data_IF_196142055367
#
_entry.id   IF_196142055367
#
_cell.length_a   1.000
_cell.length_b   1.000
_cell.length_c   1.000
_cell.angle_alpha   90.00
_cell.angle_beta   90.00
_cell.angle_gamma   90.00
#
_symmetry.space_group_name_H-M   'P 1'
#
loop_
_entity.id
_entity.type
_entity.pdbx_description
1 polymer ?
#
# COMPACT_ATOMS: atom_id res chain seq x y z
N UNK A 1 -11.35 -41.68 28.39
CA UNK A 1 -11.01 -41.14 27.35
C UNK A 1 -12.03 -41.94 26.08
N UNK A 2 -13.18 -41.70 25.18
CA UNK A 2 -13.61 -42.64 24.70
C UNK A 2 -13.09 -42.38 23.25
N UNK A 3 -12.67 -43.82 23.37
CA UNK A 3 -11.51 -43.94 22.15
C UNK A 3 -12.24 -43.95 20.64
N UNK A 4 -13.59 -43.97 20.56
CA UNK A 4 -14.31 -44.28 19.29
C UNK A 4 -15.68 -43.03 19.19
N UNK A 5 -15.40 -41.98 18.35
CA UNK A 5 -16.04 -41.03 17.51
C UNK A 5 -17.52 -41.48 16.99
N UNK A 6 -17.48 -42.65 16.55
CA UNK A 6 -19.05 -43.09 16.30
C UNK A 6 -19.63 -43.63 17.32
N UNK A 7 -19.38 -44.05 18.29
CA UNK A 7 -20.11 -44.32 19.55
C UNK A 7 -20.61 -43.37 20.53
N UNK A 8 -19.37 -42.20 20.30
CA UNK A 8 -19.78 -41.04 21.09
C UNK A 8 -21.17 -40.38 20.16
N UNK A 9 -20.85 -40.16 19.27
CA UNK A 9 -22.28 -39.56 18.22
C UNK A 9 -23.60 -40.90 18.68
N UNK A 10 -23.27 -41.91 18.25
CA UNK A 10 -24.61 -42.41 18.80
C UNK A 10 -25.30 -42.35 20.10
N UNK A 11 -24.54 -42.26 21.19
CA UNK A 11 -25.13 -41.60 22.32
C UNK A 11 -25.83 -40.62 22.53
N UNK A 12 -24.80 -39.19 21.66
CA UNK A 12 -25.43 -38.36 21.25
C UNK A 12 -26.61 -38.39 21.09
N UNK A 13 -26.96 -38.71 19.72
CA UNK A 13 -27.79 -39.23 19.16
C UNK A 13 -29.06 -39.55 19.91
N UNK A 14 -29.43 -40.77 20.46
CA UNK A 14 -29.67 -41.06 21.36
C UNK A 14 -30.37 -40.73 22.36
N UNK A 15 -29.73 -39.62 23.00
CA UNK A 15 -29.68 -38.68 24.11
C UNK A 15 -30.41 -37.39 23.88
N UNK A 16 -30.13 -37.17 22.70
CA UNK A 16 -31.00 -35.35 21.93
C UNK A 16 -31.69 -36.16 21.41
N UNK A 17 -32.67 -37.31 20.65
CA UNK A 17 -33.70 -37.50 20.65
C UNK A 17 -34.93 -37.75 21.57
N UNK A 18 -34.24 -37.94 23.04
CA UNK A 18 -35.12 -37.96 24.33
C UNK A 18 -34.57 -35.85 24.88
N UNK A 19 -34.74 -35.29 23.68
CA UNK A 19 -34.46 -34.01 24.15
C UNK A 19 -33.86 -33.43 25.27
N UNK A 20 -32.40 -33.88 25.30
CA UNK A 20 -31.47 -33.11 26.03
C UNK A 20 -30.65 -32.59 25.62
N UNK A 21 -30.50 -31.06 25.95
CA UNK A 21 -30.22 -29.94 25.51
C UNK A 21 -28.42 -30.01 25.34
N UNK A 22 -28.01 -30.59 26.03
CA UNK A 22 -26.09 -31.07 26.05
C UNK A 22 -26.18 -32.09 24.98
N UNK A 23 -27.02 -33.07 24.98
CA UNK A 23 -26.57 -33.79 23.85
C UNK A 23 -26.86 -33.71 22.39
N UNK A 24 -27.97 -32.77 21.90
CA UNK A 24 -28.11 -31.88 21.19
C UNK A 24 -26.87 -31.16 20.52
N UNK A 25 -26.64 -30.14 21.64
CA UNK A 25 -25.45 -28.82 21.29
C UNK A 25 -24.23 -30.45 20.78
N UNK A 26 -23.86 -31.25 21.80
CA UNK A 26 -23.15 -32.26 21.36
C UNK A 26 -22.76 -32.76 19.96
N UNK A 27 -24.10 -32.91 19.75
CA UNK A 27 -24.69 -34.21 18.64
C UNK A 27 -24.16 -33.07 16.85
N UNK A 28 -24.53 -31.84 17.36
CA UNK A 28 -24.71 -30.50 16.67
C UNK A 28 -22.94 -30.17 16.06
N UNK A 29 -22.51 -30.61 17.29
CA UNK A 29 -20.71 -30.35 17.24
C UNK A 29 -19.87 -31.29 16.35
N UNK A 30 -20.61 -32.69 16.34
CA UNK A 30 -20.42 -33.72 15.41
C UNK A 30 -20.69 -33.50 14.08
N UNK A 31 -21.77 -33.71 13.66
CA UNK A 31 -22.43 -32.86 12.38
C UNK A 31 -21.02 -31.46 12.01
N UNK A 32 -20.98 -30.60 12.55
CA UNK A 32 -19.98 -29.63 12.07
C UNK A 32 -18.86 -30.08 11.94
N UNK A 33 -17.76 -30.43 12.52
CA UNK A 33 -16.57 -31.10 12.60
C UNK A 33 -16.48 -32.62 11.59
N UNK A 34 -17.45 -33.48 11.65
CA UNK A 34 -17.35 -34.69 10.78
C UNK A 34 -16.94 -35.50 12.05
N UNK A 35 -17.11 -35.64 13.57
CA UNK A 35 -16.83 -36.26 14.08
C UNK A 35 -18.00 -37.34 15.01
N UNK A 36 -17.01 -38.63 13.99
CA UNK A 36 -18.23 -39.92 14.19
C UNK A 36 -19.34 -39.86 13.25
N UNK A 37 -19.66 -38.88 12.39
CA UNK A 37 -20.33 -38.30 11.20
C UNK A 37 -20.05 -37.81 9.76
N UNK A 38 -20.66 -38.57 9.13
CA UNK A 38 -20.13 -37.15 7.54
C UNK A 38 -20.35 -35.63 8.33
N UNK A 39 -19.43 -34.81 7.98
CA UNK A 39 -20.00 -33.57 8.02
C UNK A 39 -20.87 -32.71 7.52
N UNK A 40 -21.81 -31.98 7.96
CA UNK A 40 -23.31 -31.68 7.90
C UNK A 40 -23.79 -30.16 8.18
N UNK A 41 -23.48 -29.24 7.88
CA UNK A 41 -23.93 -27.74 8.63
C UNK A 41 -25.54 -28.23 8.70
N UNK A 42 -26.46 -28.80 7.94
CA UNK A 42 -27.85 -27.71 8.12
C UNK A 42 -28.22 -28.79 9.08
N UNK A 43 -27.44 -30.06 9.50
CA UNK A 43 -28.10 -31.34 10.14
C UNK A 43 -27.17 -30.26 11.69
N UNK A 44 -25.92 -29.84 11.79
CA UNK A 44 -25.28 -29.13 12.75
C UNK A 44 -26.73 -28.20 13.09
N UNK A 45 -26.99 -27.33 11.92
CA UNK A 45 -27.98 -26.17 12.74
C UNK A 45 -28.76 -26.66 13.48
N UNK A 46 -29.37 -27.71 12.95
CA UNK A 46 -30.81 -27.93 13.58
C UNK A 46 -30.89 -28.75 14.87
N UNK A 47 -29.35 -29.08 14.86
CA UNK A 47 -29.26 -29.57 16.53
C UNK A 47 -29.03 -28.51 17.36
N UNK A 48 -28.36 -27.48 16.49
CA UNK A 48 -28.13 -26.53 17.79
C UNK A 48 -29.41 -25.55 17.92
N UNK A 49 -30.18 -25.55 17.05
CA UNK A 49 -31.08 -24.73 17.15
C UNK A 49 -32.51 -25.13 18.19
N UNK A 50 -32.53 -26.62 18.40
CA UNK A 50 -33.25 -27.00 19.49
C UNK A 50 -32.81 -26.80 20.82
N UNK A 51 -31.32 -28.04 20.30
CA UNK A 51 -30.41 -27.17 21.96
C UNK A 51 -30.38 -25.65 22.48
N UNK A 52 -30.75 -24.95 21.42
CA UNK A 52 -30.75 -22.85 21.80
C UNK A 52 -32.10 -22.84 22.24
N UNK A 53 -33.41 -23.45 21.60
CA UNK A 53 -34.88 -23.36 21.76
C UNK A 53 -34.86 -23.95 23.41
N UNK A 54 -33.90 -24.93 24.10
CA UNK A 54 -33.77 -25.74 24.88
C UNK A 54 -33.37 -25.00 25.97
N UNK A 55 -32.76 -23.79 25.70
CA UNK A 55 -32.27 -22.90 26.81
C UNK A 55 -30.43 -23.32 26.23
N UNK A 56 -29.99 -23.74 26.00
CA UNK A 56 -29.08 -24.12 25.77
C UNK A 56 -27.70 -22.86 25.16
N UNK A 57 -26.69 -22.06 26.18
CA UNK A 57 -26.59 -20.91 25.77
C UNK A 57 -25.29 -21.14 24.98
N UNK A 58 -24.53 -22.13 24.75
CA UNK A 58 -23.47 -22.24 23.94
C UNK A 58 -24.31 -23.05 22.02
N UNK A 59 -25.04 -23.54 22.28
CA UNK A 59 -26.20 -23.31 21.08
C UNK A 59 -26.68 -21.87 20.89
N UNK A 60 -26.90 -21.55 21.66
CA UNK A 60 -27.63 -19.50 20.88
C UNK A 60 -26.22 -18.69 20.72
N UNK A 61 -25.26 -19.34 21.12
CA UNK A 61 -24.33 -18.62 20.30
C UNK A 61 -23.92 -18.95 19.00
N UNK A 62 -23.94 -20.42 18.72
CA UNK A 62 -23.55 -20.77 17.79
C UNK A 62 -24.57 -20.75 16.42
N UNK A 63 -26.09 -20.61 16.83
CA UNK A 63 -27.13 -20.41 16.03
C UNK A 63 -27.16 -18.88 15.45
N UNK A 64 -26.88 -18.09 16.37
CA UNK A 64 -26.57 -16.38 16.08
C UNK A 64 -25.42 -16.29 15.01
N UNK A 65 -24.44 -16.83 15.19
CA UNK A 65 -22.87 -17.30 14.21
C UNK A 65 -23.40 -18.16 12.98
N UNK A 66 -24.69 -18.75 13.09
CA UNK A 66 -24.55 -19.76 11.91
C UNK A 66 -25.82 -18.70 10.66
N UNK A 67 -26.63 -17.83 11.46
CA UNK A 67 -27.14 -17.51 10.20
C UNK A 67 -26.47 -15.69 9.58
N UNK A 68 -25.77 -14.95 10.77
CA UNK A 68 -24.17 -14.84 10.40
C UNK A 68 -23.82 -14.86 9.49
N UNK A 69 -22.81 -15.87 8.99
CA UNK A 69 -22.24 -16.53 8.23
C UNK A 69 -23.09 -17.30 7.04
N UNK A 70 -24.29 -17.43 7.31
CA UNK A 70 -25.07 -18.35 6.37
C UNK A 70 -24.12 -19.48 5.99
N UNK A 71 -23.74 -20.40 7.31
CA UNK A 71 -23.33 -21.68 7.30
C UNK A 71 -24.61 -22.34 7.48
N UNK A 72 -24.79 -23.49 6.47
CA UNK A 72 -26.00 -24.43 6.67
C UNK A 72 -27.02 -23.62 6.36
N UNK A 73 -27.68 -22.57 7.00
CA UNK A 73 -28.86 -22.08 6.55
C UNK A 73 -28.47 -20.50 5.75
N UNK A 74 -28.98 -20.46 4.97
CA UNK A 74 -29.46 -18.90 4.43
C UNK A 74 -28.93 -17.64 5.36
N UNK A 75 -28.15 -16.81 4.80
CA UNK A 75 -27.36 -15.79 5.72
C UNK A 75 -28.43 -14.94 5.80
N UNK A 76 -28.58 -14.39 7.32
CA UNK A 76 -29.81 -14.08 7.66
C UNK A 76 -29.70 -12.98 9.07
N UNK A 77 -28.63 -11.67 8.79
CA UNK A 77 -28.35 -10.76 10.05
C UNK A 77 -28.99 -10.48 11.03
N UNK A 78 -30.62 -10.52 10.52
CA UNK A 78 -31.62 -10.11 11.44
C UNK A 78 -31.65 -11.19 12.68
N UNK A 79 -32.12 -12.30 12.43
CA UNK A 79 -32.06 -13.84 13.36
C UNK A 79 -30.51 -13.70 14.12
N UNK A 80 -29.29 -13.26 13.26
CA UNK A 80 -28.62 -13.24 13.63
C UNK A 80 -28.20 -12.38 14.89
N UNK A 81 -28.87 -10.84 15.08
CA UNK A 81 -28.58 -10.11 15.67
C UNK A 81 -29.57 -10.53 16.79
N UNK A 82 -30.73 -10.72 16.65
CA UNK A 82 -31.59 -11.18 17.81
C UNK A 82 -31.62 -12.42 18.63
N UNK A 83 -30.85 -13.42 18.10
CA UNK A 83 -30.30 -14.38 18.77
C UNK A 83 -28.82 -13.76 19.92
N UNK A 84 -28.43 -12.70 19.53
CA UNK A 84 -27.02 -12.54 20.24
C UNK A 84 -27.66 -11.04 21.56
N UNK A 85 -28.82 -10.51 20.94
CA UNK A 85 -29.82 -9.85 21.91
C UNK A 85 -30.31 -10.35 22.89
N UNK A 86 -30.23 -12.06 22.70
CA UNK A 86 -31.40 -13.15 24.13
C UNK A 86 -30.24 -12.47 25.78
N UNK A 87 -31.33 -12.34 26.21
CA UNK A 87 -30.63 -12.04 28.09
C UNK A 87 -29.61 -13.46 28.76
N UNK A 88 -30.05 -14.47 28.04
CA UNK A 88 -29.12 -15.56 28.59
C UNK A 88 -27.66 -15.68 27.83
N UNK A 89 -27.36 -14.71 26.57
CA UNK A 89 -26.01 -14.85 26.25
C UNK A 89 -25.43 -13.66 25.76
N UNK A 90 -26.69 -12.74 26.13
CA UNK A 90 -26.49 -10.89 25.77
C UNK A 90 -25.26 -10.53 26.43
N UNK A 91 -24.31 -10.72 28.03
CA UNK A 91 -23.62 -10.31 28.86
C UNK A 91 -22.29 -11.51 28.44
N UNK A 92 -22.00 -12.20 27.23
CA UNK A 92 -20.90 -13.09 26.82
C UNK A 92 -20.28 -12.54 25.75
N UNK A 93 -19.16 -12.45 26.50
CA UNK A 93 -17.96 -12.11 25.35
C UNK A 93 -17.87 -11.83 23.96
N UNK A 94 -18.65 -13.39 23.39
CA UNK A 94 -18.55 -13.45 22.01
C UNK A 94 -19.89 -12.85 21.47
N UNK A 95 -21.09 -13.23 22.43
CA UNK A 95 -22.43 -12.16 21.49
C UNK A 95 -22.37 -10.63 21.68
N UNK A 96 -21.74 -9.89 22.33
CA UNK A 96 -20.81 -8.58 22.62
C UNK A 96 -19.85 -8.85 21.80
N UNK A 97 -18.80 -9.13 20.70
CA UNK A 97 -18.10 -8.87 19.96
C UNK A 97 -19.16 -9.11 18.52
N UNK A 98 -20.09 -10.05 18.20
CA UNK A 98 -20.81 -10.04 17.37
C UNK A 98 -22.12 -8.96 17.27
N UNK A 99 -22.58 -8.42 18.38
CA UNK A 99 -23.70 -7.42 18.22
C UNK A 99 -22.33 -6.08 18.02
N UNK A 100 -21.34 -5.78 18.35
CA UNK A 100 -20.48 -4.64 18.18
C UNK A 100 -20.61 -4.98 16.15
N UNK A 101 -20.40 -6.04 15.68
CA UNK A 101 -20.29 -6.10 14.52
C UNK A 101 -21.30 -5.59 13.59
N UNK A 102 -22.42 -6.19 13.75
CA UNK A 102 -23.69 -5.95 13.86
C UNK A 102 -24.19 -4.21 13.74
N UNK A 103 -23.65 -3.67 14.91
CA UNK A 103 -23.77 -2.25 15.04
C UNK A 103 -23.09 -1.00 13.82
N UNK A 104 -21.83 -1.65 14.04
CA UNK A 104 -20.49 -0.96 13.02
C UNK A 104 -20.61 -0.82 11.44
N UNK A 105 -21.21 -2.16 11.34
CA UNK A 105 -21.48 -2.53 9.57
C UNK A 105 -22.98 -1.53 9.34
N UNK A 106 -24.31 -2.22 10.28
CA UNK A 106 -25.37 -2.10 10.24
C UNK A 106 -26.07 -3.36 9.23
N UNK A 107 -25.38 -4.41 10.45
CA UNK A 107 -26.15 -5.58 9.35
C UNK A 107 -27.05 -5.98 10.27
N UNK A 108 -28.47 -6.46 9.77
CA UNK A 108 -29.87 -6.58 10.22
C UNK A 108 -30.17 -5.47 11.82
N UNK A 109 -29.31 -4.23 11.35
CA UNK A 109 -29.81 -3.09 12.15
C UNK A 109 -29.49 -1.94 11.80
N UNK A 110 -29.70 -0.96 12.54
CA UNK A 110 -29.05 0.52 11.78
C UNK A 110 -27.77 0.44 12.17
N UNK A 111 -26.82 1.22 11.64
CA UNK A 111 -25.46 1.57 11.85
C UNK A 111 -25.49 2.67 13.03
N UNK A 112 -24.82 1.92 14.16
CA UNK A 112 -24.33 2.64 15.57
C UNK A 112 -22.76 2.46 15.60
N UNK A 113 -21.99 3.46 15.41
CA UNK A 113 -20.75 3.60 15.98
C UNK A 113 -20.45 3.64 17.39
N UNK A 114 -21.26 4.33 18.04
CA UNK A 114 -21.12 4.23 19.72
C UNK A 114 -21.55 3.33 20.32
N UNK A 115 -23.23 2.49 20.19
CA UNK A 115 -23.43 1.07 20.45
C UNK A 115 -22.12 -0.08 20.27
N UNK A 116 -21.73 0.17 19.11
CA UNK A 116 -20.40 -1.18 18.33
C UNK A 116 -19.31 -0.60 19.16
N UNK A 117 -18.92 0.39 19.86
CA UNK A 117 -18.07 0.60 20.82
C UNK A 117 -18.01 -0.26 21.72
N UNK A 118 -19.26 0.37 22.71
CA UNK A 118 -20.09 -0.28 23.75
C UNK A 118 -19.75 -1.48 23.94
N UNK A 119 -20.31 -2.27 22.87
CA UNK A 119 -19.94 -3.55 22.98
C UNK A 119 -19.04 -4.37 22.75
N UNK A 120 -18.38 -3.72 22.07
CA UNK A 120 -16.45 -4.43 21.95
C UNK A 120 -16.31 -4.36 23.09
N UNK A 121 -16.25 -2.59 23.79
CA UNK A 121 -15.64 -2.65 24.95
C UNK A 121 -16.47 -3.45 26.16
N UNK A 122 -17.06 -3.81 26.44
CA UNK A 122 -17.92 -5.29 27.12
C UNK A 122 -17.47 -6.34 26.76
N UNK A 123 -17.04 -6.60 25.55
CA UNK A 123 -16.75 -7.93 25.27
C UNK A 123 -14.59 -8.20 25.31
N UNK A 124 -13.89 -6.81 25.32
CA UNK A 124 -12.68 -6.29 25.43
C UNK A 124 -12.45 -6.70 26.71
N UNK A 125 -13.16 -6.25 27.51
CA UNK A 125 -13.43 -6.10 29.29
C UNK A 125 -12.87 -7.87 29.91
N UNK A 126 -13.77 -8.46 29.07
CA UNK A 126 -14.09 -9.97 29.30
C UNK A 126 -12.59 -10.91 28.67
N UNK A 127 -11.62 -10.12 28.33
CA UNK A 127 -10.42 -10.29 27.52
C UNK A 127 -10.98 -11.16 26.06
N UNK A 128 -12.00 -10.70 25.41
CA UNK A 128 -11.78 -11.14 23.95
C UNK A 128 -10.62 -10.84 23.20
N UNK A 129 -9.73 -11.08 22.84
CA UNK A 129 -8.94 -10.46 22.19
C UNK A 129 -8.76 -9.75 20.61
N UNK A 130 -9.94 -10.47 19.70
CA UNK A 130 -10.67 -9.60 18.64
C UNK A 130 -11.07 -8.24 18.80
N UNK A 131 -12.08 -8.04 20.05
CA UNK A 131 -12.60 -7.12 20.38
C UNK A 131 -11.74 -6.19 21.29
N UNK A 132 -10.97 -6.60 21.80
CA UNK A 132 -9.56 -5.79 22.58
C UNK A 132 -8.43 -5.28 20.64
N UNK A 133 -8.79 -6.01 19.82
CA UNK A 133 -7.70 -5.25 18.56
C UNK A 133 -8.28 -4.53 17.49
N UNK A 134 -10.12 -4.85 17.87
CA UNK A 134 -10.89 -3.68 17.33
C UNK A 134 -10.71 -2.58 17.97
N UNK A 135 -11.17 -2.40 19.19
CA UNK A 135 -11.32 -0.85 20.42
C UNK A 135 -9.54 -0.42 19.84
N UNK A 136 -8.48 -1.10 19.92
CA UNK A 136 -7.08 -0.61 19.55
C UNK A 136 -7.41 0.29 17.72
N UNK A 137 -8.44 -0.20 17.04
CA UNK A 137 -8.01 0.59 15.96
C UNK A 137 -9.33 1.32 15.82
N UNK A 138 -10.54 1.40 16.27
CA UNK A 138 -11.08 2.25 16.45
C UNK A 138 -10.86 3.57 17.69
N UNK A 139 -9.69 3.49 18.50
CA UNK A 139 -9.19 4.53 19.17
C UNK A 139 -7.73 5.43 18.48
N UNK A 140 -7.39 4.54 17.51
CA UNK A 140 -6.52 5.09 16.44
C UNK A 140 -7.20 6.22 14.88
N UNK A 141 -8.21 5.86 14.53
CA UNK A 141 -9.21 6.02 13.24
C UNK A 141 -10.24 7.20 14.13
N UNK A 142 -10.52 8.26 13.56
CA UNK A 142 -11.69 8.91 13.65
C UNK A 142 -13.02 8.31 13.13
N UNK A 143 -13.23 7.36 13.56
CA UNK A 143 -14.61 6.77 13.44
C UNK A 143 -15.27 6.48 14.63
N UNK A 144 -15.99 7.53 14.65
CA UNK A 144 -17.99 7.64 15.42
C UNK A 144 -17.34 7.49 17.04
N UNK A 145 -15.29 7.86 17.42
CA UNK A 145 -15.41 8.42 18.68
C UNK A 145 -13.82 9.41 18.04
N UNK A 146 -13.92 10.25 18.84
CA UNK A 146 -12.21 11.45 18.58
C UNK A 146 -11.04 10.24 19.64
N UNK A 147 -9.98 10.43 18.20
CA UNK A 147 -8.57 9.92 18.04
C UNK A 147 -8.23 9.78 19.58
N UNK A 148 -7.77 8.57 20.22
CA UNK A 148 -6.86 8.61 21.34
C UNK A 148 -5.88 7.41 21.20
N UNK A 149 -4.63 8.05 21.08
CA UNK A 149 -3.34 7.00 20.58
C UNK A 149 -3.13 6.11 22.17
N UNK A 150 -3.28 6.57 22.89
CA UNK A 150 -2.91 6.43 24.00
C UNK A 150 -3.99 5.06 24.53
N UNK A 151 -5.30 5.56 24.70
CA UNK A 151 -6.11 4.35 24.46
C UNK A 151 -5.85 3.25 23.74
N UNK A 152 -5.58 3.71 22.18
CA UNK A 152 -5.50 2.60 20.85
C UNK A 152 -4.44 1.60 21.37
N UNK A 153 -3.17 2.28 21.84
CA UNK A 153 -2.18 1.62 22.47
C UNK A 153 -2.59 0.36 23.51
N UNK A 154 -2.93 0.91 24.61
CA UNK A 154 -3.27 -0.04 25.27
C UNK A 154 -4.45 -0.79 25.30
N UNK A 155 -5.34 -0.83 24.15
CA UNK A 155 -5.94 -2.15 23.54
C UNK A 155 -5.07 -3.01 22.61
N UNK A 156 -4.07 -2.47 22.20
CA UNK A 156 -2.96 -3.21 21.22
C UNK A 156 -2.86 -4.01 21.96
N UNK A 157 -1.63 -3.36 23.21
CA UNK A 157 -1.24 -4.14 24.02
C UNK A 157 -2.07 -5.12 25.01
N UNK A 158 -3.02 -5.22 25.68
CA UNK A 158 -3.91 -6.47 25.67
C UNK A 158 -3.80 -7.26 24.79
N UNK A 159 -4.84 -7.29 23.69
CA UNK A 159 -4.66 -7.99 22.43
C UNK A 159 -3.87 -8.71 22.41
N UNK A 160 -2.75 -8.18 22.09
CA UNK A 160 -1.12 -8.56 21.65
C UNK A 160 -0.70 -9.80 23.11
N UNK A 161 -1.33 -9.72 24.16
CA UNK A 161 -0.41 -10.12 25.28
C UNK A 161 -1.64 -11.43 25.36
N UNK A 162 -2.45 -11.34 24.70
CA UNK A 162 -3.64 -12.39 24.43
C UNK A 162 -3.46 -13.29 23.26
N UNK A 163 -2.10 -12.98 22.86
CA UNK A 163 -2.16 -13.60 21.13
C UNK A 163 -2.00 -13.22 19.75
N UNK A 164 -2.66 -12.26 20.11
CA UNK A 164 -3.73 -11.85 18.80
C UNK A 164 -2.29 -11.17 17.71
N UNK A 165 -1.92 -11.80 16.69
CA UNK A 165 -1.38 -11.80 15.79
C UNK A 165 -1.21 -10.19 15.40
N UNK A 166 -2.96 -9.49 14.69
CA UNK A 166 -2.75 -8.54 14.75
C UNK A 166 -2.30 -7.09 15.13
N UNK A 167 -2.99 -7.35 16.40
CA UNK A 167 -2.30 -6.65 17.60
C UNK A 167 -1.11 -6.18 17.86
N UNK A 168 -0.51 -7.49 17.67
CA UNK A 168 1.46 -7.81 18.11
C UNK A 168 1.76 -6.84 17.12
N UNK A 169 1.39 -7.03 15.85
CA UNK A 169 2.26 -6.44 14.78
C UNK A 169 1.88 -5.36 14.75
N UNK A 170 0.60 -4.42 15.09
CA UNK A 170 0.44 -2.70 15.29
C UNK A 170 0.74 -2.82 16.82
N UNK A 171 0.88 -3.21 17.48
CA UNK A 171 1.66 -2.94 19.27
C UNK A 171 3.29 -2.65 18.70
N UNK A 172 4.07 -3.58 17.49
CA UNK A 172 5.35 -3.32 17.19
C UNK A 172 5.75 -2.19 16.83
N UNK A 173 4.74 -1.81 15.79
CA UNK A 173 4.23 -0.34 14.77
C UNK A 173 3.99 0.55 15.47
N UNK A 174 3.27 0.28 16.83
CA UNK A 174 3.41 1.67 17.95
C UNK A 174 4.68 2.04 18.56
N UNK A 175 5.24 0.86 18.42
CA UNK A 175 6.72 1.25 19.76
C UNK A 175 7.70 1.34 18.63
N UNK A 176 7.68 1.07 17.52
CA UNK A 176 8.62 1.56 16.29
C UNK A 176 8.09 3.43 15.77
N UNK A 177 7.20 3.73 16.25
CA UNK A 177 6.90 4.96 15.62
C UNK A 177 6.28 5.83 16.91
N UNK A 178 6.69 5.27 18.22
CA UNK A 178 6.58 6.12 19.52
C UNK A 178 4.59 6.85 19.13
N UNK A 179 3.86 5.97 18.91
CA UNK A 179 2.19 6.10 18.62
C UNK A 179 1.87 5.58 19.84
N UNK A 180 1.55 7.05 20.55
CA UNK A 180 0.49 6.60 22.31
C UNK A 180 1.41 6.06 22.77
N UNK A 181 2.81 5.93 22.63
CA UNK A 181 4.12 5.50 23.62
C UNK A 181 4.99 6.30 23.21
N UNK A 182 6.25 5.90 23.87
CA UNK A 182 7.43 6.45 23.60
C UNK A 182 8.37 5.15 22.73
N UNK A 183 8.72 5.65 21.66
CA UNK A 183 9.69 4.67 20.81
C UNK A 183 10.54 4.05 21.49
N UNK A 184 10.62 2.50 21.08
CA UNK A 184 11.53 1.67 21.58
C UNK A 184 11.12 0.02 20.72
N UNK A 185 12.31 0.28 19.70
CA UNK A 185 12.59 -0.34 18.60
C UNK A 185 13.30 -2.02 19.31
N UNK A 186 13.27 -2.11 20.54
CA UNK A 186 13.95 -3.46 20.72
C UNK A 186 12.64 -4.01 21.31
N UNK A 187 11.41 -3.20 21.55
CA UNK A 187 10.02 -3.78 22.05
C UNK A 187 9.12 -4.18 20.62
N UNK A 188 9.43 -2.90 19.91
CA UNK A 188 8.89 -3.19 18.50
C UNK A 188 9.47 -4.75 17.35
N UNK A 189 10.87 -4.95 18.04
CA UNK A 189 11.19 -6.29 17.01
C UNK A 189 10.62 -7.42 17.56
N UNK A 190 10.67 -7.57 19.16
CA UNK A 190 9.71 -8.48 19.79
C UNK A 190 8.37 -8.78 19.60
N UNK A 191 7.88 -7.56 19.33
CA UNK A 191 6.32 -7.54 19.20
C UNK A 191 5.92 -8.30 17.97
N UNK A 192 6.57 -7.46 17.08
CA UNK A 192 6.80 -7.83 15.51
C UNK A 192 7.13 -9.56 15.07
N UNK A 193 8.63 -10.03 16.31
CA UNK A 193 8.97 -11.74 15.46
C UNK A 193 7.73 -12.39 16.26
N UNK A 194 6.90 -11.95 17.53
CA UNK A 194 5.93 -12.83 18.20
C UNK A 194 4.31 -13.14 16.92
N UNK A 195 4.02 -12.26 16.45
CA UNK A 195 3.63 -11.82 15.07
C UNK A 195 4.35 -12.79 13.92
N UNK A 196 4.79 -12.91 13.46
CA UNK A 196 6.03 -13.59 12.82
C UNK A 196 6.05 -15.09 12.82
N UNK A 197 5.85 -15.24 14.06
CA UNK A 197 6.16 -16.47 14.26
C UNK A 197 5.13 -17.60 14.35
N UNK A 198 3.50 -16.80 14.66
CA UNK A 198 2.77 -16.93 13.68
C UNK A 198 2.07 -16.99 12.54
N UNK A 199 3.09 -17.26 11.26
CA UNK A 199 3.10 -16.91 9.80
C UNK A 199 2.37 -16.02 9.47
N UNK A 200 2.31 -14.82 10.46
CA UNK A 200 1.91 -13.28 9.70
C UNK A 200 2.44 -12.96 8.77
N UNK A 201 2.49 -12.86 8.03
CA UNK A 201 3.63 -12.60 6.49
C UNK A 201 3.65 -10.64 6.47
N UNK A 202 2.40 -10.10 6.76
CA UNK A 202 2.81 -8.76 7.36
C UNK A 202 3.86 -8.50 8.40
N UNK A 203 3.84 -9.34 9.45
CA UNK A 203 4.91 -8.81 10.10
C UNK A 203 6.61 -9.51 9.93
N UNK A 204 6.05 -10.26 9.42
CA UNK A 204 7.59 -11.24 8.44
C UNK A 204 7.92 -10.16 7.65
N UNK A 205 7.07 -9.29 6.99
CA UNK A 205 7.45 -8.13 5.84
C UNK A 205 8.22 -7.29 6.77
N UNK A 206 7.38 -6.87 7.69
CA UNK A 206 7.60 -5.63 8.77
C UNK A 206 9.60 -5.92 9.12
N UNK A 207 9.47 -6.88 9.36
CA UNK A 207 11.04 -7.46 9.89
C UNK A 207 12.07 -7.27 8.72
N UNK A 208 11.94 -7.80 7.43
CA UNK A 208 12.32 -7.82 6.69
C UNK A 208 12.91 -6.38 5.93
N UNK A 209 11.82 -5.48 6.45
CA UNK A 209 12.10 -3.95 6.15
C UNK A 209 13.08 -3.05 7.26
N UNK A 210 12.42 -3.87 8.46
CA UNK A 210 13.24 -3.11 9.31
C UNK A 210 15.10 -3.67 9.31
N UNK A 211 15.57 -5.00 9.07
CA UNK A 211 16.90 -5.26 9.19
C UNK A 211 17.56 -4.91 7.89
N UNK A 212 16.70 -5.16 6.72
CA UNK A 212 17.30 -4.26 5.26
C UNK A 212 17.54 -2.61 5.09
N UNK A 213 16.50 -2.18 6.12
CA UNK A 213 17.03 -0.43 6.04
C UNK A 213 18.07 -0.52 7.06
N UNK A 214 18.30 -0.56 8.47
CA UNK A 214 19.57 -0.53 8.82
C UNK A 214 19.30 1.34 9.63
N UNK A 215 18.57 1.77 9.42
CA UNK A 215 18.35 3.19 10.21
C UNK A 215 17.83 2.50 11.67
N UNK A 216 18.59 2.84 12.90
CA UNK A 216 17.96 2.83 14.54
C UNK A 216 18.40 1.37 15.03
N UNK A 217 18.41 0.51 14.37
CA UNK A 217 19.20 -1.17 14.50
C UNK A 217 20.23 -1.18 13.46
N UNK A 218 20.93 -2.11 13.58
CA UNK A 218 22.34 -2.31 12.92
C UNK A 218 21.67 -3.47 11.71
N UNK A 219 22.35 -2.77 10.47
CA UNK A 219 21.51 -3.17 9.13
C UNK A 219 22.17 -4.90 9.30
N UNK A 220 21.18 -5.60 8.52
CA UNK A 220 21.27 -7.04 8.76
C UNK A 220 20.50 -7.85 7.47
N UNK A 221 21.50 -7.87 6.11
CA UNK A 221 20.84 -8.40 5.16
C UNK A 221 20.79 -9.59 4.93
N UNK A 222 20.91 -10.19 5.90
CA UNK A 222 20.68 -11.84 6.00
C UNK A 222 19.40 -12.16 6.71
N UNK A 223 19.05 -11.73 7.98
CA UNK A 223 17.84 -11.30 8.09
C UNK A 223 16.78 -10.97 7.87
N UNK A 224 17.05 -9.82 6.95
CA UNK A 224 15.96 -9.14 5.96
C UNK A 224 15.79 -10.18 5.09
N UNK A 225 16.84 -10.78 4.23
CA UNK A 225 16.23 -11.80 3.44
C UNK A 225 15.31 -12.69 3.47
N UNK A 226 15.81 -13.62 5.40
CA UNK A 226 15.02 -14.57 5.51
C UNK A 226 13.43 -13.84 5.60
N UNK A 227 13.42 -12.96 6.71
CA UNK A 227 12.02 -12.79 7.14
C UNK A 227 11.53 -12.17 5.58
N UNK A 228 11.95 -11.54 4.63
CA UNK A 228 11.20 -11.52 3.26
C UNK A 228 11.11 -12.75 2.49
N UNK A 229 11.72 -13.78 2.80
CA UNK A 229 11.32 -15.23 1.98
C UNK A 229 10.27 -16.20 2.61
N UNK A 230 10.47 -15.67 4.21
CA UNK A 230 9.04 -16.11 5.28
C UNK A 230 7.49 -15.59 4.75
N UNK A 231 7.77 -14.21 4.66
CA UNK A 231 6.84 -13.28 4.44
C UNK A 231 6.17 -13.67 2.65
N UNK A 232 6.72 -13.83 1.70
CA UNK A 232 7.16 -13.87 0.29
C UNK A 232 5.84 -15.56 0.54
N UNK A 233 6.56 -16.57 0.71
CA UNK A 233 6.11 -18.06 0.68
C UNK A 233 4.55 -17.91 1.49
N UNK A 234 4.17 -17.20 2.53
CA UNK A 234 2.64 -16.87 3.25
C UNK A 234 2.20 -15.87 2.47
N UNK A 235 2.73 -15.70 1.17
CA UNK A 235 1.59 -14.77 0.16
C UNK A 235 1.57 -13.30 0.62
N UNK A 236 2.76 -12.33 1.12
CA UNK A 236 2.49 -11.74 1.31
C UNK A 236 3.26 -10.70 -0.13
N UNK A 237 2.25 -9.83 -0.85
CA UNK A 237 2.83 -9.30 -2.22
C UNK A 237 4.03 -8.09 -1.74
N UNK A 238 4.05 -7.38 -0.52
CA UNK A 238 5.14 -6.25 -0.38
C UNK A 238 6.25 -7.33 -0.41
N UNK A 239 6.33 -8.37 0.33
CA UNK A 239 7.44 -9.27 0.71
C UNK A 239 8.28 -9.78 -1.14
N UNK A 240 7.43 -10.36 -1.72
CA UNK A 240 7.42 -10.76 -2.96
C UNK A 240 7.96 -9.66 -3.60
N UNK A 241 7.41 -8.41 -4.04
CA UNK A 241 8.45 -7.61 -4.26
C UNK A 241 9.55 -6.65 -4.09
N UNK A 242 9.96 -7.03 -2.63
CA UNK A 242 11.15 -6.49 -2.00
C UNK A 242 11.99 -8.31 -2.26
N UNK A 243 11.70 -8.88 -2.37
CA UNK A 243 12.38 -9.97 -2.86
C UNK A 243 12.81 -10.00 -4.40
N UNK A 244 11.84 -10.02 -4.85
CA UNK A 244 12.29 -9.32 -6.88
C UNK A 244 13.27 -8.21 -6.69
N UNK A 245 13.13 -7.12 -5.72
CA UNK A 245 14.23 -6.15 -6.29
C UNK A 245 15.47 -6.68 -5.22
N UNK A 246 15.59 -7.22 -4.35
CA UNK A 246 16.82 -7.61 -3.75
C UNK A 246 17.88 -9.17 -4.99
N UNK A 247 16.94 -9.54 -5.56
CA UNK A 247 17.51 -10.19 -6.30
C UNK A 247 17.63 -9.62 -7.80
N UNK A 248 16.83 -8.45 -8.03
CA UNK A 248 17.63 -7.37 -8.69
C UNK A 248 18.99 -7.27 -8.92
N UNK A 249 18.96 -6.20 -7.70
CA UNK A 249 20.00 -5.11 -7.23
C UNK A 249 21.24 -5.74 -6.28
N UNK A 250 20.99 -7.22 -6.03
CA UNK A 250 22.34 -7.87 -5.24
C UNK A 250 22.56 -7.74 -3.66
N UNK A 251 21.09 -7.09 -3.44
CA UNK A 251 21.07 -6.95 -2.15
C UNK A 251 21.47 -8.26 -0.99
N UNK A 252 22.51 -7.91 -0.28
CA UNK A 252 23.07 -9.04 0.39
C UNK A 252 22.84 -10.22 -0.49
N UNK A 253 22.23 -10.91 -1.30
CA UNK A 253 22.60 -11.86 -1.93
C UNK A 253 23.28 -11.70 -3.57
N UNK A 254 23.46 -13.29 -4.50
CA UNK A 254 23.90 -12.58 -5.47
C UNK A 254 22.84 -12.62 -6.54
N UNK A 255 23.33 -11.63 -7.95
CA UNK A 255 21.87 -10.92 -8.56
C UNK A 255 21.15 -12.15 -9.38
N UNK A 256 19.73 -12.47 -9.39
CA UNK A 256 19.23 -13.26 -10.07
C UNK A 256 18.11 -13.19 -10.64
N UNK A 257 18.26 -12.72 -11.89
CA UNK A 257 17.19 -11.90 -12.58
C UNK A 257 15.68 -12.82 -12.85
N UNK A 258 15.86 -14.54 -13.17
CA UNK A 258 14.88 -15.69 -13.17
C UNK A 258 14.25 -15.78 -11.39
N UNK A 259 14.74 -15.60 -10.54
CA UNK A 259 14.09 -15.28 -9.54
C UNK A 259 13.69 -13.86 -9.24
N UNK A 260 13.88 -13.02 -9.59
CA UNK A 260 13.61 -11.43 -9.92
C UNK A 260 12.49 -11.61 -10.06
N UNK A 261 12.09 -11.72 -11.67
CA UNK A 261 10.56 -11.81 -12.59
C UNK A 261 9.97 -12.70 -11.16
N UNK A 262 10.23 -14.07 -11.32
CA UNK A 262 9.05 -15.28 -10.53
C UNK A 262 8.61 -14.04 -9.32
N UNK A 263 9.52 -13.77 -8.32
CA UNK A 263 8.81 -13.24 -7.28
C UNK A 263 8.17 -11.73 -7.76
N UNK A 264 8.37 -10.83 -8.76
CA UNK A 264 7.73 -9.55 -9.35
C UNK A 264 5.99 -10.49 -9.58
N UNK A 265 6.11 -11.68 -10.17
CA UNK A 265 5.06 -11.89 -11.26
C UNK A 265 3.92 -12.56 -10.00
N UNK A 266 4.46 -12.94 -8.92
CA UNK A 266 3.80 -13.34 -7.84
C UNK A 266 3.11 -12.54 -6.98
N UNK A 267 3.86 -10.85 -7.18
CA UNK A 267 3.40 -10.09 -6.40
C UNK A 267 2.33 -9.35 -7.30
N UNK A 268 2.61 -9.26 -8.81
CA UNK A 268 1.86 -8.72 -9.52
C UNK A 268 0.31 -9.34 -10.03
N UNK A 269 0.78 -10.75 -10.12
CA UNK A 269 -0.72 -11.73 -9.85
C UNK A 269 -1.45 -11.15 -8.61
N UNK A 270 -0.81 -10.90 -7.66
CA UNK A 270 -1.90 -10.44 -6.39
C UNK A 270 -2.50 -8.46 -6.67
N UNK A 271 -2.15 -8.50 -7.69
CA UNK A 271 -2.28 -6.90 -8.44
C UNK A 271 -1.58 -5.61 -7.78
N UNK A 272 -0.54 -5.85 -7.42
CA UNK A 272 0.74 -4.67 -6.77
C UNK A 272 1.15 -4.18 -8.07
N UNK A 273 0.37 -2.89 -7.89
CA UNK A 273 0.75 -2.04 -9.00
C UNK A 273 2.24 -1.67 -9.49
N UNK A 274 3.28 -1.82 -8.44
CA UNK A 274 4.26 -1.51 -9.04
C UNK A 274 5.43 -2.77 -8.80
N UNK A 275 4.75 -3.44 -8.71
CA UNK A 275 5.41 -5.05 -9.00
C UNK A 275 5.10 -5.06 -10.81
N UNK A 276 3.83 -4.90 -10.95
CA UNK A 276 3.51 -5.18 -12.60
C UNK A 276 4.01 -4.00 -13.20
N UNK A 277 4.36 -2.54 -12.70
CA UNK A 277 5.16 -1.71 -13.40
C UNK A 277 6.50 -2.26 -13.50
N UNK A 278 6.69 -2.84 -12.39
CA UNK A 278 8.57 -3.24 -12.60
C UNK A 278 8.80 -4.62 -13.91
N UNK A 279 7.63 -5.06 -14.00
CA UNK A 279 8.21 -6.00 -14.71
C UNK A 279 7.62 -5.44 -16.30
N UNK A 280 6.60 -4.41 -16.76
CA UNK A 280 6.88 -3.56 -17.43
C UNK A 280 7.90 -3.21 -18.20
N UNK A 281 8.43 -2.46 -17.09
CA UNK A 281 9.98 -2.10 -16.79
C UNK A 281 10.63 -3.07 -17.39
N UNK A 282 11.43 -4.21 -16.76
CA UNK A 282 12.08 -5.02 -17.32
C UNK A 282 12.16 -5.74 -18.42
N UNK A 283 10.80 -5.63 -19.14
CA UNK A 283 10.49 -6.66 -20.80
C UNK A 283 10.67 -5.60 -21.61
N UNK A 284 10.54 -4.27 -21.15
CA UNK A 284 10.57 -3.19 -22.24
C UNK A 284 12.07 -2.98 -22.15
N UNK A 285 12.96 -2.79 -21.58
CA UNK A 285 14.66 -2.77 -21.80
C UNK A 285 15.09 -4.20 -22.09
N UNK A 286 14.95 -4.94 -21.77
CA UNK A 286 15.40 -6.23 -21.91
C UNK A 286 16.68 -6.53 -21.75
N UNK A 287 17.21 -5.32 -21.11
CA UNK A 287 18.51 -5.51 -20.42
C UNK A 287 18.51 -6.70 -19.38
N UNK A 288 19.80 -7.53 -19.63
CA UNK A 288 19.45 -8.85 -19.19
C UNK A 288 18.69 -9.78 -19.07
N UNK A 289 17.66 -9.53 -19.69
CA UNK A 289 16.80 -10.31 -20.43
C UNK A 289 15.78 -10.67 -21.56
N UNK A 290 15.43 -11.07 -22.05
CA UNK A 290 15.07 -10.98 -23.71
C UNK A 290 13.78 -9.74 -23.41
N UNK A 291 14.13 -8.99 -24.48
CA UNK A 291 12.68 -7.70 -24.73
C UNK A 291 11.39 -8.59 -25.11
N UNK A 292 10.52 -7.88 -24.22
CA UNK A 292 9.43 -8.28 -24.92
C UNK A 292 8.35 -7.54 -24.46
N UNK A 293 7.93 -6.56 -25.74
CA UNK A 293 6.89 -5.25 -25.75
C UNK A 293 5.48 -5.64 -25.96
N UNK A 294 5.22 -7.20 -26.08
CA UNK A 294 4.09 -7.26 -25.85
C UNK A 294 3.75 -7.43 -24.00
N UNK A 295 4.67 -8.70 -23.60
CA UNK A 295 4.21 -8.96 -22.12
C UNK A 295 4.50 -7.31 -21.27
N UNK A 296 5.61 -5.98 -21.79
CA UNK A 296 5.49 -4.90 -21.02
C UNK A 296 4.78 -4.10 -20.97
N UNK A 297 3.83 -4.21 -22.44
CA UNK A 297 2.30 -3.44 -22.63
C UNK A 297 1.29 -4.18 -21.51
N UNK A 298 1.72 -5.49 -21.65
CA UNK A 298 0.20 -6.13 -20.73
C UNK A 298 0.50 -5.94 -19.28
N UNK A 299 1.71 -5.65 -18.77
CA UNK A 299 2.32 -5.46 -17.24
C UNK A 299 1.90 -3.94 -16.94
N UNK A 300 1.82 -3.15 -18.04
CA UNK A 300 1.82 -1.39 -17.77
C UNK A 300 0.39 -1.35 -17.73
N UNK A 301 -0.01 -2.00 -18.96
CA UNK A 301 -1.86 -1.57 -19.04
C UNK A 301 -2.11 -2.04 -17.53
N UNK A 302 -2.30 -3.43 -17.06
CA UNK A 302 -2.08 -4.03 -15.83
C UNK A 302 -2.60 -2.91 -15.00
N UNK A 303 -1.00 -2.87 -14.52
CA UNK A 303 -0.88 -1.53 -13.45
C UNK A 303 -1.03 -0.41 -13.56
N UNK A 304 -1.41 0.65 -14.61
CA UNK A 304 -2.07 1.80 -14.95
C UNK A 304 -3.81 1.31 -14.68
N UNK A 305 -4.41 0.64 -15.08
CA UNK A 305 -6.08 0.26 -14.70
C UNK A 305 -5.86 -0.10 -13.26
N UNK A 306 -4.97 -0.48 -12.28
CA UNK A 306 -4.80 -0.34 -10.91
C UNK A 306 -4.49 1.00 -10.47
N UNK A 307 -4.43 1.87 -11.03
CA UNK A 307 -3.83 3.38 -10.76
C UNK A 307 -2.58 3.70 -10.85
N UNK A 308 -1.51 2.75 -10.72
CA UNK A 308 -0.59 3.39 -10.67
C UNK A 308 0.30 4.22 -11.62
N UNK A 309 0.39 5.28 -11.03
CA UNK A 309 1.17 6.53 -11.50
C UNK A 309 2.34 6.45 -12.58
N UNK A 310 3.15 5.75 -12.61
CA UNK A 310 4.24 5.66 -13.31
C UNK A 310 3.86 4.51 -14.04
N UNK A 311 3.53 3.57 -14.53
CA UNK A 311 2.80 2.56 -15.56
C UNK A 311 1.37 3.69 -16.40
N UNK A 312 1.11 4.14 -15.38
CA UNK A 312 0.31 5.13 -16.19
C UNK A 312 1.12 6.25 -17.03
N UNK A 313 1.97 6.90 -16.48
CA UNK A 313 2.88 7.76 -17.69
C UNK A 313 3.97 7.45 -18.26
N UNK A 314 4.45 5.86 -18.52
CA UNK A 314 5.27 4.65 -19.07
C UNK A 314 3.85 4.19 -20.48
N UNK A 315 2.64 4.33 -20.03
CA UNK A 315 2.12 3.82 -21.43
C UNK A 315 1.50 5.09 -22.01
N UNK A 316 1.26 5.86 -21.44
CA UNK A 316 1.67 7.74 -21.87
C UNK A 316 2.69 7.46 -23.17
N UNK A 317 4.01 7.65 -22.66
CA UNK A 317 5.31 7.25 -23.41
C UNK A 317 5.10 6.39 -24.55
N UNK A 318 4.80 5.29 -23.80
CA UNK A 318 4.83 4.09 -25.16
C UNK A 318 3.58 4.61 -26.29
N UNK A 319 2.60 5.06 -25.86
CA UNK A 319 1.33 5.75 -27.02
C UNK A 319 1.92 6.86 -27.82
N UNK A 320 3.06 7.86 -27.00
CA UNK A 320 3.54 8.90 -27.48
C UNK A 320 4.30 8.55 -28.61
N UNK A 321 5.27 7.23 -28.34
CA UNK A 321 6.70 7.28 -29.47
C UNK A 321 5.89 6.26 -30.05
N UNK A 322 4.95 5.05 -30.19
CA UNK A 322 4.69 4.10 -30.69
C UNK A 322 5.69 2.68 -30.58
N UNK A 323 6.18 2.70 -29.44
CA UNK A 323 7.18 1.64 -29.00
C UNK A 323 6.37 0.08 -28.56
N UNK A 324 6.41 -0.45 -29.19
CA UNK A 324 5.66 -2.24 -29.62
C UNK A 324 4.59 -1.72 -30.46
N UNK A 325 3.76 -0.44 -30.16
CA UNK A 325 2.60 -0.54 -30.66
C UNK A 325 2.61 0.89 -31.70
N UNK A 326 1.14 0.83 -32.73
CA UNK A 326 1.25 1.97 -33.53
C UNK A 326 1.03 3.17 -32.58
N UNK A 327 1.51 4.44 -33.02
CA UNK A 327 1.10 5.64 -32.49
C UNK A 327 -0.18 6.12 -32.00
N UNK A 328 -0.19 6.44 -30.76
CA UNK A 328 -2.08 7.23 -30.50
C UNK A 328 -1.68 8.51 -29.26
N UNK A 329 -1.58 9.41 -30.09
CA UNK A 329 -1.60 10.86 -29.16
C UNK A 329 -2.66 11.29 -28.12
N UNK A 330 -3.93 10.33 -28.56
CA UNK A 330 -5.23 10.54 -27.63
C UNK A 330 -5.07 9.89 -26.28
N UNK A 331 -4.48 8.60 -26.63
CA UNK A 331 -4.46 7.45 -25.61
C UNK A 331 -3.62 8.31 -24.98
N UNK A 332 -2.39 8.46 -25.73
CA UNK A 332 -0.71 9.34 -24.88
C UNK A 332 -1.71 10.32 -24.02
N UNK A 333 -2.04 11.30 -24.37
CA UNK A 333 -2.26 12.57 -23.38
C UNK A 333 -3.28 11.98 -22.30
N UNK A 334 -4.50 10.98 -22.76
CA UNK A 334 -5.22 10.41 -21.25
C UNK A 334 -4.43 9.81 -20.40
N UNK A 335 -3.60 8.52 -21.15
CA UNK A 335 -2.84 8.39 -19.47
C UNK A 335 -2.07 9.41 -18.55
N UNK A 336 -1.13 10.47 -19.56
CA UNK A 336 -0.54 11.65 -19.11
C UNK A 336 -1.34 12.21 -18.03
N UNK A 337 -2.55 12.50 -18.19
CA UNK A 337 -3.68 13.34 -17.65
C UNK A 337 -4.05 12.19 -16.65
N UNK A 338 -4.10 11.08 -16.44
CA UNK A 338 -4.50 9.97 -14.81
C UNK A 338 -3.19 10.30 -14.20
N UNK A 339 -1.74 10.57 -14.74
CA UNK A 339 -0.62 10.17 -13.88
C UNK A 339 -0.57 11.65 -13.42
N UNK A 340 -0.69 12.27 -14.19
CA UNK A 340 -0.65 13.36 -13.78
C UNK A 340 -1.43 14.53 -12.42
N UNK A 341 -2.55 13.72 -12.45
CA UNK A 341 -3.84 13.91 -11.47
C UNK A 341 -3.12 13.29 -10.49
N UNK A 342 -2.31 12.50 -10.15
CA UNK A 342 -1.76 11.69 -9.29
C UNK A 342 -0.54 12.67 -9.05
N UNK A 343 -0.24 13.78 -9.41
CA UNK A 343 0.80 14.41 -8.74
C UNK A 343 1.97 13.87 -9.55
N UNK A 344 2.36 13.47 -10.53
CA UNK A 344 3.66 12.70 -11.03
C UNK A 344 4.09 13.81 -11.87
N UNK A 345 5.17 14.34 -11.30
CA UNK A 345 5.88 15.31 -12.38
C UNK A 345 6.30 15.11 -13.79
N UNK A 346 6.96 14.20 -13.81
CA UNK A 346 7.20 14.18 -15.22
C UNK A 346 5.65 14.32 -16.09
N UNK A 347 4.73 13.43 -15.75
CA UNK A 347 3.38 13.16 -16.32
C UNK A 347 2.72 15.04 -16.83
N UNK A 348 3.09 15.43 -15.65
CA UNK A 348 2.62 17.23 -15.76
C UNK A 348 3.77 17.66 -16.71
N UNK A 349 5.04 17.65 -16.63
CA UNK A 349 5.76 18.15 -17.57
C UNK A 349 5.36 17.73 -18.94
N UNK A 350 5.14 16.33 -19.36
CA UNK A 350 4.70 16.02 -20.92
C UNK A 350 3.23 16.83 -21.03
N UNK A 351 2.48 16.50 -20.06
CA UNK A 351 1.24 17.49 -20.24
C UNK A 351 1.79 18.61 -20.76
N UNK A 352 2.58 19.70 -20.36
CA UNK A 352 2.80 20.85 -20.72
C UNK A 352 3.06 21.04 -21.63
N UNK A 353 4.17 20.05 -22.33
CA UNK A 353 5.04 20.32 -23.41
C UNK A 353 4.49 19.71 -24.38
N UNK A 354 3.37 18.87 -24.14
CA UNK A 354 2.38 18.56 -25.32
C UNK A 354 1.44 19.75 -25.88
N UNK A 355 1.06 20.49 -24.60
CA UNK A 355 0.31 21.58 -24.63
C UNK A 355 1.42 22.71 -25.16
N UNK A 356 2.01 22.94 -24.87
CA UNK A 356 3.32 24.58 -25.49
C UNK A 356 3.40 24.22 -27.05
N UNK A 357 3.27 23.10 -27.31
CA UNK A 357 3.83 22.32 -28.59
C UNK A 357 2.56 22.60 -29.56
N UNK A 358 1.51 21.74 -29.08
CA UNK A 358 -0.14 20.89 -29.79
C UNK A 358 0.49 19.58 -30.60
N UNK A 359 1.28 19.25 -29.81
CA UNK A 359 0.79 17.60 -30.50
C UNK A 359 0.31 16.64 -29.59
N UNK A 360 -1.02 16.96 -30.53
CA UNK A 360 -2.18 15.87 -30.39
C UNK A 360 -2.95 16.06 -30.17
N UNK A 361 -3.44 17.55 -29.52
CA UNK A 361 -3.99 18.82 -28.90
C UNK A 361 -3.58 19.66 -29.26
N UNK A 362 -4.64 20.50 -29.13
CA UNK A 362 -4.86 22.25 -29.29
C UNK A 362 -3.58 23.04 -28.62
N UNK A 363 -2.95 23.63 -29.32
CA UNK A 363 -1.87 24.14 -28.36
C UNK A 363 -2.40 25.60 -27.38
N UNK A 364 -2.48 25.63 -26.54
CA UNK A 364 -2.50 25.92 -25.35
C UNK A 364 -1.35 26.72 -24.16
N UNK A 365 -1.06 27.63 -23.78
CA UNK A 365 -0.07 28.35 -23.52
C UNK A 365 -0.45 27.96 -21.95
N UNK A 366 -1.53 28.51 -21.86
CA UNK A 366 -1.89 29.06 -20.18
C UNK A 366 -1.98 27.45 -19.83
N UNK A 367 -2.86 26.42 -20.22
CA UNK A 367 -2.47 25.10 -19.94
C UNK A 367 -1.24 24.29 -20.04
N UNK A 368 -0.15 24.92 -21.02
CA UNK A 368 1.06 24.77 -20.64
C UNK A 368 1.46 24.97 -19.27
N UNK A 369 1.97 26.37 -18.81
CA UNK A 369 2.04 26.73 -17.75
C UNK A 369 1.93 26.18 -16.57
N UNK A 370 0.31 26.57 -16.48
CA UNK A 370 -0.32 25.61 -15.37
C UNK A 370 0.09 23.86 -15.05
N UNK A 371 0.28 22.98 -15.83
CA UNK A 371 1.32 21.87 -15.75
C UNK A 371 2.32 22.35 -15.56
N UNK A 372 3.53 22.89 -15.88
CA UNK A 372 5.04 23.03 -15.49
C UNK A 372 4.99 23.63 -14.64
N UNK A 373 4.40 24.39 -14.03
CA UNK A 373 4.40 25.51 -12.55
C UNK A 373 3.86 23.89 -11.78
N UNK A 374 2.60 23.22 -11.99
CA UNK A 374 2.80 22.51 -11.03
C UNK A 374 3.63 21.63 -10.85
N UNK A 375 4.16 20.77 -11.96
CA UNK A 375 5.72 19.62 -11.74
C UNK A 375 6.45 20.61 -11.09
N UNK A 376 6.60 21.84 -11.58
CA UNK A 376 8.25 22.57 -10.62
C UNK A 376 8.05 22.81 -9.55
N UNK A 377 7.01 22.69 -9.23
CA UNK A 377 6.54 23.16 -7.31
C UNK A 377 6.54 21.88 -7.04
N UNK A 378 6.36 20.66 -7.23
CA UNK A 378 7.20 19.50 -7.20
C UNK A 378 8.34 18.83 -7.17
N UNK A 379 9.32 20.05 -7.86
CA UNK A 379 10.57 19.76 -7.76
C UNK A 379 11.16 19.22 -9.05
N UNK A 380 10.62 19.29 -10.29
CA UNK A 380 10.60 18.28 -11.32
C UNK A 380 11.75 19.42 -12.28
N UNK A 381 12.50 18.89 -11.93
CA UNK A 381 13.59 20.01 -12.88
C UNK A 381 14.05 19.80 -14.38
N UNK A 382 12.85 19.36 -15.11
CA UNK A 382 12.66 19.46 -16.20
C UNK A 382 11.77 20.55 -16.69
N UNK A 383 10.61 20.58 -16.38
CA UNK A 383 9.68 21.62 -15.61
C UNK A 383 10.10 22.77 -15.19
N UNK A 384 10.75 22.56 -14.03
CA UNK A 384 11.25 23.93 -14.05
C UNK A 384 12.46 24.89 -15.20
N UNK A 385 13.04 23.90 -15.62
CA UNK A 385 13.97 24.36 -17.09
C UNK A 385 13.22 24.99 -17.82
N UNK A 386 11.76 24.02 -18.48
CA UNK A 386 10.72 24.93 -19.34
C UNK A 386 10.09 25.86 -19.18
N UNK A 387 9.69 25.60 -17.50
CA UNK A 387 8.89 27.26 -17.29
C UNK A 387 10.18 28.68 -17.40
N UNK A 388 11.30 28.00 -16.67
CA UNK A 388 12.04 29.32 -17.26
C UNK A 388 12.27 29.55 -18.94
N UNK A 389 12.29 28.90 -20.09
CA UNK A 389 12.33 29.16 -21.35
C UNK A 389 10.76 29.21 -21.48
N UNK A 390 10.21 29.33 -21.25
CA UNK A 390 8.67 30.01 -21.79
C UNK A 390 9.06 31.11 -21.15
N UNK A 391 8.80 31.61 -19.61
CA UNK A 391 8.91 33.03 -19.36
C UNK A 391 10.04 34.19 -19.77
N UNK A 392 10.91 33.41 -20.42
CA UNK A 392 12.00 34.37 -21.42
C UNK A 392 11.47 34.37 -22.39
N UNK A 393 10.80 33.13 -23.70
CA UNK A 393 10.27 33.63 -24.51
C UNK A 393 9.17 34.10 -24.60
N UNK A 394 7.78 33.96 -23.83
CA UNK A 394 6.57 34.28 -24.00
C UNK A 394 6.26 35.64 -23.33
N UNK A 395 6.94 36.51 -22.58
CA UNK A 395 6.86 37.58 -21.72
C UNK A 395 8.01 38.48 -21.57
N UNK A 396 8.78 38.46 -22.45
CA UNK A 396 9.58 39.48 -22.71
C UNK A 396 10.35 40.73 -22.01
N UNK A 397 9.50 40.71 -20.41
CA UNK A 397 9.72 41.70 -19.70
C UNK A 397 10.66 41.77 -18.90
N UNK A 398 11.20 42.45 -18.67
CA UNK A 398 12.41 42.51 -17.09
C UNK A 398 11.66 42.06 -16.10
N UNK A 399 10.46 41.79 -15.41
CA UNK A 399 9.66 41.40 -14.74
C UNK A 399 9.63 39.37 -14.57
N UNK A 400 9.45 39.20 -15.68
CA UNK A 400 9.52 37.38 -16.13
C UNK A 400 10.45 36.92 -16.41
N UNK A 401 11.74 37.89 -16.88
CA UNK A 401 13.39 37.54 -16.90
C UNK A 401 13.99 37.25 -15.71
N UNK A 402 13.51 37.71 -14.10
CA UNK A 402 13.75 37.34 -13.27
C UNK A 402 13.19 35.91 -12.79
N UNK A 403 12.02 35.90 -12.98
CA UNK A 403 11.47 34.32 -12.79
C UNK A 403 11.96 33.28 -13.47
N UNK A 404 11.84 33.61 -14.50
CA UNK A 404 13.22 32.92 -15.52
C UNK A 404 14.18 32.08 -14.86
N UNK A 405 15.00 32.92 -14.14
CA UNK A 405 16.74 33.02 -13.96
C UNK A 405 16.30 32.15 -12.56
N UNK A 406 15.34 32.42 -11.64
CA UNK A 406 14.91 31.54 -10.73
C UNK A 406 14.33 30.35 -10.58
N UNK A 407 13.88 30.25 -12.07
CA UNK A 407 13.26 28.85 -12.05
C UNK A 407 14.18 27.79 -12.93
N UNK A 408 15.20 28.46 -13.48
CA UNK A 408 16.22 27.85 -14.21
C UNK A 408 17.78 27.39 -13.08
N UNK A 409 17.59 28.42 -12.10
CA UNK A 409 18.59 28.31 -10.77
C UNK A 409 17.85 26.73 -9.99
N UNK A 410 16.89 26.68 -10.01
CA UNK A 410 16.31 25.89 -9.32
C UNK A 410 16.47 24.24 -10.01
N UNK A 411 16.38 24.06 -11.91
CA UNK A 411 16.77 23.44 -11.70
C UNK A 411 18.18 22.96 -12.06
N UNK A 412 19.26 23.96 -12.07
CA UNK A 412 20.45 23.83 -12.38
C UNK A 412 20.97 23.41 -11.24
N UNK A 413 20.82 23.52 -9.94
CA UNK A 413 21.07 22.99 -8.46
C UNK A 413 20.29 21.83 -8.46
N UNK A 414 19.52 21.19 -9.57
CA UNK A 414 19.53 19.45 -9.74
C UNK A 414 20.03 19.60 -10.92
N UNK A 415 21.53 19.83 -11.42
CA UNK A 415 22.08 18.96 -11.78
C UNK A 415 21.35 19.47 -13.64
N UNK A 416 20.62 19.46 -13.94
CA UNK A 416 20.22 19.68 -15.41
C UNK A 416 21.22 20.77 -16.27
N UNK A 417 21.53 20.00 -17.36
CA UNK A 417 22.93 20.62 -17.83
C UNK A 417 22.20 21.77 -18.75
N UNK A 418 21.05 21.42 -19.42
CA UNK A 418 20.41 22.71 -19.78
C UNK A 418 20.08 24.23 -19.04
N UNK A 419 19.57 24.00 -18.27
CA UNK A 419 19.41 25.02 -16.99
C UNK A 419 21.06 25.82 -16.46
N UNK A 420 21.53 24.46 -16.63
CA UNK A 420 23.19 24.96 -16.12
C UNK A 420 23.92 26.11 -17.24
N UNK A 421 23.45 25.54 -18.52
CA UNK A 421 24.21 26.10 -19.77
C UNK A 421 23.38 27.77 -19.70
N UNK A 422 22.11 27.77 -19.44
CA UNK A 422 21.22 28.46 -19.62
C UNK A 422 21.51 29.72 -18.89
N UNK A 423 22.06 29.36 -17.49
CA UNK A 423 22.25 30.10 -16.53
C UNK A 423 23.93 30.45 -16.74
N UNK A 424 24.48 29.62 -16.91
CA UNK A 424 25.88 30.44 -17.68
C UNK A 424 26.08 31.68 -18.48
N UNK A 425 25.11 31.09 -19.65
CA UNK A 425 24.78 32.59 -20.36
C UNK A 425 23.91 33.83 -19.96
N UNK A 426 23.32 33.64 -19.09
CA UNK A 426 22.60 34.63 -18.59
C UNK A 426 23.43 35.64 -17.90
N UNK A 427 24.32 34.84 -17.47
CA UNK A 427 25.61 35.81 -16.47
C UNK A 427 26.61 36.07 -17.20
N UNK A 428 26.66 35.15 -18.42
CA UNK A 428 27.74 35.52 -20.01
C UNK A 428 27.44 37.23 -19.92
N UNK A 429 26.01 37.53 -20.17
CA UNK A 429 25.79 38.24 -21.31
C UNK A 429 24.72 39.44 -20.64
N UNK A 430 24.61 39.42 -18.87
CA UNK A 430 24.11 40.24 -18.15
C UNK A 430 22.13 40.12 -18.84
N UNK A 431 21.25 39.31 -18.83
CA UNK A 431 20.11 39.20 -19.55
C UNK A 431 19.57 38.63 -18.22
N UNK A 432 18.92 40.20 -17.80
CA UNK A 432 17.97 39.99 -16.39
C UNK A 432 18.51 39.84 -15.30
N UNK A 433 19.71 39.67 -14.94
CA UNK A 433 20.95 39.39 -13.85
C UNK A 433 21.75 40.37 -14.21
N UNK A 434 22.92 41.13 -13.79
CA UNK A 434 24.07 41.95 -13.72
C UNK A 434 24.78 40.53 -14.13
N UNK A 435 25.70 40.99 -15.11
CA UNK A 435 26.82 40.62 -15.70
C UNK A 435 28.33 40.12 -14.26
N UNK A 436 28.21 38.39 -14.83
CA UNK A 436 29.43 37.52 -13.97
C UNK A 436 29.80 37.20 -14.40
N UNK A 437 31.19 36.78 -15.52
CA UNK A 437 31.48 36.04 -16.17
C UNK A 437 32.30 35.05 -15.43
N UNK A 438 32.61 35.04 -14.03
CA UNK A 438 32.61 34.29 -13.13
C UNK A 438 31.76 32.99 -12.72
N UNK A 439 30.50 33.36 -12.75
CA UNK A 439 29.29 32.35 -12.36
C UNK A 439 28.88 32.35 -13.68
N UNK A 440 29.12 32.88 -15.07
CA UNK A 440 29.12 31.86 -16.10
C UNK A 440 30.02 31.10 -16.35
N UNK A 441 31.19 31.16 -16.00
CA UNK A 441 31.93 29.87 -16.02
C UNK A 441 31.96 29.03 -15.16
N UNK A 442 31.28 29.52 -13.80
CA UNK A 442 30.94 28.57 -12.91
C UNK A 442 30.14 27.28 -13.56
N UNK A 443 28.99 27.97 -13.80
CA UNK A 443 27.70 27.32 -14.11
C UNK A 443 28.09 26.19 -15.70
N UNK A 444 28.77 27.16 -16.25
CA UNK A 444 29.20 26.01 -17.97
C UNK A 444 30.32 24.59 -17.59
N UNK A 445 31.09 25.25 -16.03
CA UNK A 445 31.74 24.23 -15.83
C UNK A 445 30.86 22.61 -15.28
N UNK A 446 30.40 23.26 -14.20
CA UNK A 446 29.01 22.45 -13.74
C UNK A 446 28.41 21.60 -14.52
N UNK A 447 28.22 22.02 -16.01
CA UNK A 447 27.39 21.43 -16.76
C UNK A 447 28.32 20.48 -17.87
N UNK A 448 29.63 20.56 -18.11
CA UNK A 448 30.72 20.08 -18.34
C UNK A 448 31.09 18.91 -17.71
N UNK A 449 31.23 18.97 -16.30
CA UNK A 449 31.53 18.00 -15.14
C UNK A 449 30.32 16.96 -15.17
N UNK A 450 29.04 17.35 -15.29
CA UNK A 450 28.26 16.38 -15.78
C UNK A 450 28.04 15.55 -17.51
N UNK A 451 29.11 15.84 -18.00
CA UNK A 451 28.89 15.70 -19.70
C UNK A 451 27.95 16.00 -20.20
N UNK A 452 27.72 17.61 -19.76
CA UNK A 452 26.97 18.41 -21.27
C UNK A 452 27.71 18.90 -22.07
N UNK A 453 27.49 17.86 -23.34
CA UNK A 453 28.30 18.60 -24.30
C UNK A 453 28.52 20.10 -24.70
N UNK A 454 27.21 20.22 -24.79
CA UNK A 454 26.91 22.22 -24.87
C UNK A 454 27.78 22.92 -24.30
N UNK A 455 28.15 22.66 -23.08
CA UNK A 455 28.84 23.25 -21.98
C UNK A 455 30.36 23.11 -22.71
N UNK A 456 30.98 22.31 -23.18
CA UNK A 456 32.49 22.57 -23.64
C UNK A 456 32.50 23.52 -24.67
N UNK A 457 31.44 23.67 -25.80
CA UNK A 457 31.43 24.85 -26.87
C UNK A 457 31.26 26.38 -25.90
N UNK A 458 30.68 26.22 -24.78
CA UNK A 458 30.95 27.63 -24.46
C UNK A 458 31.43 28.02 -23.29
N UNK A 459 32.14 27.07 -23.12
CA UNK A 459 33.41 27.18 -22.40
C UNK A 459 35.14 27.35 -23.02
N UNK A 460 35.00 26.75 -24.10
CA UNK A 460 35.67 27.17 -25.64
C UNK A 460 35.51 28.57 -26.11
N UNK A 461 34.54 28.72 -26.05
CA UNK A 461 34.24 30.62 -26.28
C UNK A 461 34.94 31.76 -25.10
N UNK A 462 34.25 31.19 -24.01
CA UNK A 462 35.04 32.30 -23.23
C UNK A 462 36.18 31.94 -22.81
N UNK A 463 37.32 31.13 -23.12
CA UNK A 463 38.44 30.51 -23.46
C UNK A 463 38.82 31.76 -24.35
N UNK A 464 38.19 31.56 -25.48
CA UNK A 464 38.98 32.15 -26.93
C UNK A 464 38.37 33.33 -26.57
N UNK A 465 37.60 34.36 -25.64
CA UNK A 465 37.36 35.65 -25.67
C UNK A 465 38.43 36.50 -24.49
N UNK A 466 38.92 35.55 -24.02
CA UNK A 466 39.85 36.01 -23.00
C UNK A 466 39.47 36.27 -22.11
N UNK A 467 37.88 35.32 -21.78
CA UNK A 467 37.39 35.41 -20.26
C UNK A 467 37.36 34.07 -19.47
N UNK A 468 38.57 34.21 -18.68
CA UNK A 468 39.22 32.89 -17.98
C UNK A 468 38.84 33.36 -16.50
#
# INVERSE_FOLDING_TARGET
MCKNPKDSFYWYQKSAENGNKLAQFYLGTCYENGRGVEKDYFKAFECYEKAAINGNKYAQLNVGRYYFYGTGVGKDYDKSFEWYTKPAIRENKLAQFYLGIHYYFGRGIEKDYVKSIECYEKSAKQGHSSAQYILGHLYEVEKGIKQDLEKSFYWYKKAAKNGNRFAQLNLGYFYENGRGTQKDMKKAIEWYEKSAKQEYGNAQCSLGHLYGKGEEIDQDLEKSLYWYEKAAMNGNKFAQYNLGYIYENSIGTQKDMKKAIKWYEKSAEQEYGNAQCRLGYLYEKGEEIDQDLEKSLYWYDKAAMNGNKFAQYNLGYIYENGIGIQKDMKKAIKWYEKSAEQEYGNAQCSLGYLYENGKGIDRDLEKSLYWYEKAAMNGNKFAQYNLGYIYENIIGTQKYMKKAIEWYEKSAKQEYGNAQCSLGYKYENGKGIDQDLKEAIYWYKKAAENGYEAAYYCLGKCHQDGIG
#
